data_IF_375959440901
#
_entry.id   IF_375959440901
#
_cell.length_a   1.000
_cell.length_b   1.000
_cell.length_c   1.000
_cell.angle_alpha   90.00
_cell.angle_beta   90.00
_cell.angle_gamma   90.00
#
_symmetry.space_group_name_H-M   'P 1'
#
loop_
_entity.id
_entity.type
_entity.pdbx_description
1 polymer ?
#
# COMPACT_ATOMS: atom_id res chain seq x y z
N UNK A 1 1.78 -13.05 9.68
CA UNK A 1 2.24 -12.94 8.18
C UNK A 1 1.55 -14.36 7.55
N UNK A 2 1.43 -15.25 7.80
CA UNK A 2 1.06 -16.45 7.36
C UNK A 2 -0.57 -16.71 6.99
N UNK A 3 -1.05 -16.83 6.27
CA UNK A 3 -1.75 -16.87 4.89
C UNK A 3 -1.86 -15.69 4.53
N UNK A 4 -0.78 -14.97 3.61
CA UNK A 4 -0.64 -13.42 3.23
C UNK A 4 0.54 -13.73 2.05
N UNK A 5 -0.38 -13.57 0.74
CA UNK A 5 0.84 -13.14 -0.32
C UNK A 5 1.10 -11.77 -0.02
N UNK A 6 2.63 -11.33 -0.64
CA UNK A 6 3.07 -10.14 -0.33
C UNK A 6 3.49 -9.78 -1.75
N UNK A 7 3.73 -8.62 -2.55
CA UNK A 7 3.92 -7.91 -3.62
C UNK A 7 5.15 -7.22 -3.24
N UNK A 8 6.55 -6.95 -4.20
CA UNK A 8 7.26 -5.89 -3.70
C UNK A 8 7.05 -4.00 -3.72
N UNK A 9 5.89 -4.00 -3.97
CA UNK A 9 5.22 -2.61 -4.12
C UNK A 9 5.76 -1.79 -5.60
N UNK A 10 4.97 -0.59 -5.72
CA UNK A 10 5.62 0.48 -6.70
C UNK A 10 7.62 0.93 -6.41
N UNK A 11 7.31 2.05 -7.40
CA UNK A 11 8.62 2.67 -7.05
C UNK A 11 8.75 3.53 -5.70
N UNK A 12 7.94 3.72 -4.91
CA UNK A 12 7.88 3.94 -3.43
C UNK A 12 8.50 2.61 -2.87
N UNK A 13 8.47 1.59 -3.08
CA UNK A 13 8.71 0.27 -2.36
C UNK A 13 10.06 0.56 -2.11
N UNK A 14 10.38 -0.27 -0.92
CA UNK A 14 12.13 -0.75 -0.87
C UNK A 14 13.00 -0.90 -1.39
N UNK A 15 12.43 -1.86 -2.23
CA UNK A 15 13.81 -2.60 -3.06
C UNK A 15 14.01 -1.66 -4.23
N UNK A 16 12.85 -0.86 -5.01
CA UNK A 16 13.02 -0.23 -5.85
C UNK A 16 13.71 1.10 -5.80
N UNK A 17 13.41 1.82 -4.58
CA UNK A 17 13.97 3.18 -4.04
C UNK A 17 15.94 2.30 -3.58
N UNK A 18 15.91 0.75 -3.24
CA UNK A 18 17.44 0.66 -3.08
C UNK A 18 18.03 0.97 -4.39
N UNK A 19 17.37 0.12 -5.59
CA UNK A 19 17.96 0.29 -6.76
C UNK A 19 18.61 1.58 -7.02
N UNK A 20 16.96 2.78 -7.68
CA UNK A 20 17.20 3.68 -7.75
C UNK A 20 18.28 5.02 -7.19
N UNK A 21 18.65 4.27 -5.54
CA UNK A 21 20.04 4.95 -4.95
C UNK A 21 21.15 4.08 -5.52
N UNK A 22 21.25 3.26 -6.38
CA UNK A 22 22.53 2.27 -6.86
C UNK A 22 22.52 0.90 -5.82
N UNK A 23 22.27 0.93 -4.75
CA UNK A 23 22.16 -0.09 -3.57
C UNK A 23 21.40 -1.36 -3.79
N UNK A 24 22.54 -1.96 -5.62
CA UNK A 24 21.44 -2.90 -5.57
C UNK A 24 21.54 -4.30 -4.61
N UNK A 25 22.97 -4.50 -3.95
CA UNK A 25 22.75 -5.10 -2.37
C UNK A 25 22.05 -5.11 -1.31
N UNK A 26 21.38 -3.92 -1.15
CA UNK A 26 20.59 -3.60 -0.11
C UNK A 26 19.01 -4.20 -0.60
N UNK A 27 18.77 -3.61 -2.05
CA UNK A 27 17.80 -4.41 -2.52
C UNK A 27 17.19 -5.76 -2.80
N UNK A 28 18.62 -6.69 -2.72
CA UNK A 28 19.10 -8.01 -2.66
C UNK A 28 18.57 -8.64 -1.04
N UNK A 29 19.36 -7.82 -0.49
CA UNK A 29 19.02 -8.49 1.15
C UNK A 29 17.67 -8.14 1.17
N UNK A 30 17.14 -6.99 1.42
CA UNK A 30 15.53 -6.78 1.56
C UNK A 30 14.55 -7.94 0.74
N UNK A 31 14.66 -7.94 -0.19
CA UNK A 31 13.82 -8.92 -1.39
C UNK A 31 14.32 -10.47 -0.47
N UNK A 32 15.23 -11.02 -0.40
CA UNK A 32 15.53 -12.41 0.56
C UNK A 32 14.54 -12.18 1.94
N UNK A 33 15.12 -11.25 2.61
CA UNK A 33 14.50 -11.35 3.84
C UNK A 33 12.89 -11.08 4.03
N UNK A 34 12.25 -10.49 3.08
CA UNK A 34 11.15 -10.65 2.23
C UNK A 34 10.43 -12.05 2.20
N UNK A 35 11.44 -12.30 1.17
CA UNK A 35 10.74 -14.23 0.76
C UNK A 35 10.83 -14.92 1.88
N UNK A 36 11.74 -14.40 2.86
CA UNK A 36 11.99 -15.48 4.05
C UNK A 36 10.78 -15.27 4.80
N UNK A 37 10.53 -13.67 5.42
CA UNK A 37 9.19 -13.53 6.01
C UNK A 37 7.92 -14.62 5.61
N UNK A 38 7.88 -14.52 4.39
CA UNK A 38 6.36 -14.40 3.89
C UNK A 38 6.59 -16.28 3.47
N UNK A 39 7.78 -16.75 3.46
CA UNK A 39 7.90 -18.35 2.76
C UNK A 39 7.90 -18.58 1.25
N UNK A 40 8.47 -19.22 0.97
CA UNK A 40 8.80 -19.32 -0.64
C UNK A 40 7.40 -19.34 -1.51
N UNK A 41 7.30 -18.79 -2.57
CA UNK A 41 5.77 -18.89 -3.02
C UNK A 41 4.66 -18.05 -2.31
N UNK A 42 5.16 -17.18 -1.56
CA UNK A 42 4.43 -16.26 -1.16
C UNK A 42 4.46 -14.54 -1.18
N UNK A 43 5.69 -14.80 -1.67
CA UNK A 43 6.79 -13.22 -1.78
C UNK A 43 6.63 -13.05 -3.71
N UNK A 44 6.68 -12.29 -4.16
CA UNK A 44 6.32 -11.90 -5.60
C UNK A 44 7.13 -10.22 -5.33
N UNK A 45 8.57 -10.17 -6.42
CA UNK A 45 8.76 -9.07 -7.40
C UNK A 45 7.83 -8.46 -7.91
N UNK A 46 7.42 -7.78 -7.39
CA UNK A 46 6.16 -6.25 -8.38
C UNK A 46 6.71 -5.86 -9.55
N UNK A 47 6.61 -5.87 -11.20
CA UNK A 47 6.47 -4.98 -11.89
C UNK A 47 5.96 -4.75 -12.30
N UNK A 48 6.13 -2.93 -12.62
CA UNK A 48 5.36 -1.88 -12.87
C UNK A 48 5.73 -1.01 -14.04
N UNK A 49 5.20 -1.26 -15.37
CA UNK A 49 5.76 0.14 -15.98
C UNK A 49 4.73 1.57 -16.69
N UNK A 50 5.13 2.11 -16.24
CA UNK A 50 3.82 3.63 -16.58
C UNK A 50 4.71 4.48 -17.41
N UNK A 51 5.86 3.93 -18.33
CA UNK A 51 6.63 4.94 -19.28
C UNK A 51 7.15 5.94 -18.58
N UNK A 52 7.61 6.11 -17.32
CA UNK A 52 8.23 6.44 -16.45
C UNK A 52 9.96 6.50 -16.80
N UNK A 53 10.56 7.53 -16.60
CA UNK A 53 12.43 7.75 -16.51
C UNK A 53 12.89 6.26 -15.43
N UNK A 54 12.12 6.38 -14.30
CA UNK A 54 12.33 5.57 -13.07
C UNK A 54 12.10 4.11 -13.56
N UNK A 55 11.13 3.82 -14.38
CA UNK A 55 10.72 2.64 -14.84
C UNK A 55 11.69 1.70 -15.57
N UNK A 56 12.52 2.89 -16.36
CA UNK A 56 13.81 2.12 -17.49
C UNK A 56 14.68 1.95 -16.27
N UNK A 57 14.74 2.28 -15.39
CA UNK A 57 15.95 1.92 -14.54
C UNK A 57 15.97 0.60 -13.59
N UNK A 58 14.27 0.93 -12.97
CA UNK A 58 14.10 -0.13 -11.93
C UNK A 58 13.69 -1.32 -12.65
N UNK A 59 12.54 -1.99 -13.86
CA UNK A 59 12.23 -2.77 -13.97
C UNK A 59 13.55 -3.59 -14.68
N UNK A 60 14.41 -3.31 -15.39
CA UNK A 60 15.51 -4.43 -15.76
C UNK A 60 16.26 -4.93 -14.40
N UNK A 61 16.10 -4.64 -13.44
CA UNK A 61 17.01 -4.66 -12.29
C UNK A 61 16.08 -5.92 -11.38
N UNK A 62 14.87 -5.21 -11.41
CA UNK A 62 13.82 -5.80 -10.80
C UNK A 62 13.78 -7.41 -11.01
N UNK A 63 13.81 -7.61 -12.47
CA UNK A 63 13.83 -8.73 -13.30
C UNK A 63 15.07 -9.19 -13.13
N UNK A 64 16.09 -8.94 -13.01
CA UNK A 64 17.31 -9.66 -12.83
C UNK A 64 17.68 -9.90 -11.24
N UNK A 65 17.35 -9.56 -10.90
CA UNK A 65 16.97 -9.61 -9.04
C UNK A 65 15.50 -10.65 -8.68
N UNK A 66 14.78 -10.88 -9.76
CA UNK A 66 13.80 -12.16 -9.62
C UNK A 66 14.67 -13.74 -9.72
N UNK A 67 15.44 -12.97 -11.04
CA UNK A 67 16.18 -14.26 -11.76
C UNK A 67 16.82 -14.63 -10.84
N UNK A 68 17.81 -13.95 -10.25
CA UNK A 68 19.20 -14.16 -9.28
C UNK A 68 18.56 -15.21 -7.75
N UNK A 69 17.49 -14.22 -7.21
CA UNK A 69 16.95 -14.86 -5.98
C UNK A 69 15.88 -16.10 -6.09
N UNK A 70 15.59 -16.52 -7.40
CA UNK A 70 14.47 -17.78 -8.12
C UNK A 70 13.22 -16.99 -7.20
N UNK A 71 12.82 -15.48 -6.90
CA UNK A 71 12.06 -15.20 -6.45
C UNK A 71 10.58 -14.43 -7.34
N UNK A 72 9.56 -15.24 -7.35
CA UNK A 72 8.80 -15.17 -9.00
C UNK A 72 8.02 -13.44 -8.93
N UNK A 73 8.18 -13.12 -10.14
CA UNK A 73 7.35 -12.21 -10.59
C UNK A 73 6.10 -12.14 -10.82
N UNK A 74 5.42 -10.70 -10.34
CA UNK A 74 4.09 -10.62 -10.34
C UNK A 74 4.00 -8.83 -11.78
N UNK A 75 3.35 -9.10 -12.81
CA UNK A 75 2.90 -7.85 -13.23
C UNK A 75 2.11 -6.90 -12.72
N UNK A 76 1.54 -5.53 -12.20
CA UNK A 76 0.58 -5.11 -11.96
C UNK A 76 0.53 -3.74 -12.92
N UNK A 77 -0.15 -2.89 -12.54
CA UNK A 77 -0.81 -1.54 -13.23
C UNK A 77 -0.74 -0.33 -12.62
N UNK A 78 -0.60 -0.55 -10.90
CA UNK A 78 -1.30 0.69 -9.82
C UNK A 78 -2.40 1.06 -10.48
N UNK A 79 -3.54 0.78 -10.79
CA UNK A 79 -4.45 1.88 -11.35
C UNK A 79 -5.29 2.63 -10.33
N UNK A 80 -5.11 3.71 -11.19
CA UNK A 80 -5.62 4.91 -10.60
C UNK A 80 -7.46 5.23 -11.35
N UNK A 81 -7.66 4.63 -12.26
CA UNK A 81 -8.86 5.32 -13.11
C UNK A 81 -9.17 3.77 -14.03
N UNK A 82 -9.69 4.17 -14.97
CA UNK A 82 -10.66 3.06 -15.26
C UNK A 82 -9.93 3.27 -16.86
N UNK A 83 -9.94 4.31 -17.40
CA UNK A 83 -9.80 4.91 -19.01
C UNK A 83 -8.13 5.62 -19.14
N UNK A 84 -7.66 5.49 -19.87
CA UNK A 84 -6.90 6.48 -20.48
C UNK A 84 -7.44 7.87 -20.74
N UNK A 85 -8.43 8.09 -21.02
CA UNK A 85 -9.17 9.22 -21.07
C UNK A 85 -9.34 10.38 -19.59
N UNK A 86 -9.59 8.83 -18.79
CA UNK A 86 -9.74 9.75 -17.56
C UNK A 86 -8.95 10.29 -16.45
N UNK A 87 -7.52 10.46 -16.89
CA UNK A 87 -6.34 11.17 -15.93
C UNK A 87 -6.71 12.01 -15.77
N UNK A 88 -7.40 12.74 -16.97
CA UNK A 88 -7.44 14.45 -16.47
C UNK A 88 -8.60 14.41 -15.38
N UNK A 89 -9.61 13.83 -15.09
CA UNK A 89 -10.50 13.94 -13.95
C UNK A 89 -10.18 13.29 -12.50
N UNK A 90 -8.29 12.49 -12.85
CA UNK A 90 -7.60 11.59 -11.46
C UNK A 90 -6.80 12.95 -11.05
N UNK A 91 -6.20 13.57 -11.92
CA UNK A 91 -5.64 15.19 -11.59
C UNK A 91 -6.44 16.03 -10.53
N UNK A 92 -7.94 15.90 -11.31
CA UNK A 92 -8.77 17.15 -10.41
C UNK A 92 -9.03 16.30 -9.07
N UNK A 93 -8.92 15.46 -8.92
CA UNK A 93 -9.56 14.61 -7.86
C UNK A 93 -8.18 14.71 -6.65
N UNK A 94 -7.25 14.59 -7.51
CA UNK A 94 -5.70 14.68 -6.76
C UNK A 94 -5.88 16.58 -6.37
N UNK A 95 -6.39 17.02 -6.95
CA UNK A 95 -6.81 18.62 -6.33
C UNK A 95 -7.45 18.96 -5.02
N UNK A 96 -8.63 18.31 -5.36
CA UNK A 96 -9.80 18.13 -4.22
C UNK A 96 -9.14 17.80 -2.61
N UNK A 97 -8.16 15.87 -3.21
CA UNK A 97 -7.84 15.53 -1.48
C UNK A 97 -6.70 16.34 -0.96
N UNK A 98 -5.78 17.06 -1.96
CA UNK A 98 -4.78 18.10 -1.16
C UNK A 98 -5.26 19.61 -0.74
N UNK A 99 -5.89 19.80 -1.63
CA UNK A 99 -6.63 21.09 -1.07
C UNK A 99 -6.04 22.16 -2.12
N UNK A 100 -5.52 21.47 -3.71
CA UNK A 100 -4.60 23.04 -4.60
C UNK A 100 -6.06 22.26 -5.98
N UNK A 101 -5.39 23.58 -6.80
CA UNK A 101 -6.37 23.53 -7.60
C UNK A 101 -5.40 23.27 -9.26
N UNK A 102 -6.03 23.64 -9.96
CA UNK A 102 -5.10 22.81 -11.24
C UNK A 102 -4.23 23.90 -11.70
N UNK A 103 -4.23 25.24 -11.24
CA UNK A 103 -3.04 26.02 -11.53
C UNK A 103 -1.82 25.90 -10.72
N UNK A 104 -1.77 25.31 -9.47
CA UNK A 104 -0.92 25.45 -8.39
C UNK A 104 0.14 24.83 -9.20
N UNK A 105 1.67 25.01 -8.83
CA UNK A 105 2.38 24.29 -9.51
C UNK A 105 3.18 23.36 -8.87
N UNK A 106 2.91 22.95 -7.16
CA UNK A 106 2.93 22.34 -6.47
C UNK A 106 1.54 21.16 -6.27
N UNK A 107 1.03 21.10 -7.49
CA UNK A 107 -0.05 20.13 -7.09
C UNK A 107 0.57 18.68 -7.48
N UNK A 108 0.08 18.03 -6.89
CA UNK A 108 0.25 16.25 -6.99
C UNK A 108 -0.33 15.76 -8.10
N UNK A 109 0.42 15.22 -9.36
CA UNK A 109 -0.31 14.96 -10.39
C UNK A 109 0.47 13.22 -10.81
N UNK A 110 -0.20 12.72 -11.61
CA UNK A 110 0.87 11.73 -12.23
C UNK A 110 1.11 12.03 -14.03
N UNK A 111 2.49 11.73 -13.68
CA UNK A 111 3.71 12.16 -15.07
C UNK A 111 3.19 11.46 -16.51
N UNK A 112 2.35 10.73 -16.56
CA UNK A 112 1.86 10.27 -17.65
C UNK A 112 0.68 9.47 -17.17
N UNK A 113 0.25 9.32 -18.19
CA UNK A 113 -1.66 8.46 -18.55
C UNK A 113 -1.90 7.49 -18.40
N UNK A 114 -0.81 6.10 -17.78
CA UNK A 114 -0.12 4.90 -18.33
C UNK A 114 -1.29 4.21 -17.00
N UNK A 115 -1.57 4.97 -16.22
CA UNK A 115 -2.35 4.39 -14.50
C UNK A 115 -3.69 4.39 -14.52
N UNK A 116 -4.12 3.49 -16.37
CA UNK A 116 -5.80 2.92 -15.82
C UNK A 116 -5.70 1.92 -16.07
N UNK A 117 -6.59 1.20 -16.06
CA UNK A 117 -7.07 -0.62 -16.30
C UNK A 117 -6.64 -0.87 -17.46
N UNK A 118 -5.60 -0.86 -17.30
CA UNK A 118 -5.48 -2.04 -19.15
C UNK A 118 -5.91 -3.10 -19.38
N UNK A 119 -5.86 -3.92 -20.36
CA UNK A 119 -7.03 -5.13 -20.99
C UNK A 119 -5.48 -6.48 -20.78
N UNK A 120 -5.87 -7.68 -20.89
CA UNK A 120 -5.09 -8.59 -20.62
C UNK A 120 -4.37 -8.58 -21.82
N UNK A 121 -4.47 -8.00 -23.42
CA UNK A 121 -3.03 -7.73 -24.47
C UNK A 121 -2.30 -6.73 -24.34
N UNK A 122 -2.80 -5.79 -23.65
CA UNK A 122 -2.06 -5.03 -23.79
C UNK A 122 -0.88 -5.19 -22.03
N UNK A 123 -1.06 -5.67 -20.92
CA UNK A 123 -0.56 -6.29 -20.26
C UNK A 123 0.68 -7.28 -20.69
N UNK A 124 0.05 -8.28 -21.53
CA UNK A 124 1.03 -9.16 -21.98
C UNK A 124 1.91 -8.59 -23.04
N UNK A 125 1.76 -7.49 -23.79
CA UNK A 125 2.46 -6.79 -24.69
C UNK A 125 3.63 -5.57 -24.12
N UNK A 126 3.15 -5.30 -22.68
CA UNK A 126 3.62 -4.11 -21.76
C UNK A 126 5.08 -5.27 -21.52
N UNK A 127 4.91 -6.52 -21.16
CA UNK A 127 5.70 -7.55 -20.24
C UNK A 127 6.20 -8.47 -20.73
N UNK A 128 5.95 -8.33 -22.71
CA UNK A 128 6.57 -9.70 -23.31
C UNK A 128 7.95 -10.16 -23.32
N UNK A 129 8.56 -9.37 -22.57
CA UNK A 129 10.05 -9.89 -21.57
C UNK A 129 9.85 -11.14 -21.01
N UNK A 130 9.10 -11.24 -20.31
CA UNK A 130 8.62 -11.59 -18.75
C UNK A 130 7.20 -12.06 -18.45
N UNK A 131 6.36 -13.04 -19.66
CA UNK A 131 5.30 -13.07 -19.65
C UNK A 131 4.48 -13.87 -18.60
N UNK A 132 5.43 -14.88 -18.14
CA UNK A 132 5.35 -15.64 -16.88
C UNK A 132 4.88 -14.33 -15.47
N UNK A 133 5.46 -13.16 -15.64
CA UNK A 133 4.69 -12.54 -14.77
C UNK A 133 3.33 -11.57 -14.51
N UNK A 134 2.76 -11.86 -15.70
CA UNK A 134 1.22 -12.06 -16.28
C UNK A 134 0.87 -12.86 -15.91
N UNK A 135 0.83 -14.42 -16.19
CA UNK A 135 0.54 -15.48 -15.98
C UNK A 135 0.27 -15.41 -14.31
N UNK A 136 1.49 -15.36 -13.73
CA UNK A 136 1.72 -15.45 -12.25
C UNK A 136 0.05 -14.46 -11.01
N UNK A 137 0.14 -13.63 -11.65
CA UNK A 137 -1.05 -13.29 -11.29
C UNK A 137 -2.30 -13.94 -11.25
N UNK A 138 -2.28 -14.66 -12.02
CA UNK A 138 -3.42 -15.74 -12.17
C UNK A 138 -3.47 -16.81 -11.03
N UNK A 139 -2.46 -17.50 -10.74
CA UNK A 139 -1.75 -18.52 -9.74
C UNK A 139 -1.97 -17.85 -8.51
N UNK A 140 -1.70 -16.35 -8.31
CA UNK A 140 -1.92 -15.73 -6.82
C UNK A 140 -3.46 -15.66 -6.68
N UNK A 141 -4.85 -15.06 -7.90
CA UNK A 141 -5.77 -15.25 -7.73
C UNK A 141 -6.45 -16.39 -6.93
N UNK A 142 -6.05 -17.77 -7.89
CA UNK A 142 -6.14 -19.32 -7.21
C UNK A 142 -5.79 -19.88 -6.11
N UNK A 143 -5.07 -18.50 -5.62
CA UNK A 143 -4.45 -19.18 -4.45
C UNK A 143 -5.48 -18.25 -3.03
N UNK A 144 -5.64 -17.09 -3.43
CA UNK A 144 -6.93 -16.21 -2.36
C UNK A 144 -8.35 -16.81 -2.45
N UNK A 145 -8.36 -17.85 -1.32
CA UNK A 145 -9.89 -18.54 -1.00
C UNK A 145 -10.25 -17.93 0.03
N UNK A 146 -10.17 -16.85 0.17
CA UNK A 146 -11.29 -16.14 1.58
C UNK A 146 -12.58 -15.36 1.29
N UNK A 147 -13.41 -15.72 1.72
CA UNK A 147 -14.53 -15.08 2.40
C UNK A 147 -14.65 -13.74 3.28
N UNK A 148 -15.61 -12.73 3.06
CA UNK A 148 -15.36 -11.95 4.06
C UNK A 148 -17.20 -11.91 5.03
N UNK A 149 -16.89 -12.39 6.26
CA UNK A 149 -18.21 -12.20 6.90
C UNK A 149 -18.74 -11.09 7.45
N UNK A 150 -19.67 -10.70 6.48
CA UNK A 150 -20.12 -9.59 6.56
C UNK A 150 -21.38 -9.15 7.55
N UNK A 151 -21.67 -8.47 8.47
CA UNK A 151 -23.04 -8.10 9.55
C UNK A 151 -22.01 -8.29 10.61
N UNK A 152 -20.93 -8.53 11.02
CA UNK A 152 -20.70 -9.03 11.87
C UNK A 152 -19.14 -8.07 12.62
N UNK A 153 -19.59 -6.75 13.47
CA UNK A 153 -18.32 -6.21 13.81
C UNK A 153 -17.26 -6.73 14.81
N UNK A 154 -16.22 -6.83 14.16
CA UNK A 154 -14.67 -7.77 14.85
C UNK A 154 -14.42 -6.21 15.49
N UNK A 155 -14.42 -6.02 16.74
CA UNK A 155 -13.87 -4.89 17.36
C UNK A 155 -12.74 -5.53 18.00
N UNK A 156 -11.19 -5.05 18.07
CA UNK A 156 -10.12 -5.63 19.22
C UNK A 156 -10.10 -5.57 20.44
N UNK A 157 -10.23 -6.38 21.02
CA UNK A 157 -10.17 -6.46 22.96
C UNK A 157 -9.43 -6.19 23.14
N UNK A 158 -9.43 -4.76 23.87
CA UNK A 158 -8.55 -4.12 24.53
C UNK A 158 -8.34 -4.55 26.47
N UNK A 159 -7.90 -4.53 26.88
CA UNK A 159 -7.28 -4.93 28.31
C UNK A 159 -7.27 -4.14 28.82
N UNK A 160 -7.60 -3.72 29.69
CA UNK A 160 -7.24 -2.30 30.60
C UNK A 160 -6.52 -2.89 31.47
N UNK A 161 -5.40 -1.82 31.99
CA UNK A 161 -3.95 -2.18 32.59
C UNK A 161 -4.37 -1.95 34.48
N UNK A 162 -3.67 -2.92 34.71
CA UNK A 162 -3.56 -3.20 36.32
C UNK A 162 -4.87 -4.07 36.42
N UNK A 163 -5.52 -5.19 35.76
CA UNK A 163 -6.91 -5.67 35.87
C UNK A 163 -7.88 -4.89 36.07
N UNK A 164 -8.42 -3.38 36.02
CA UNK A 164 -9.04 -2.60 35.90
C UNK A 164 -10.42 -3.12 34.98
N UNK A 165 -11.60 -2.89 35.29
CA UNK A 165 -12.59 -2.89 34.38
C UNK A 165 -12.33 -1.88 33.29
N UNK A 166 -12.65 -2.28 32.10
CA UNK A 166 -12.20 -1.48 30.64
C UNK A 166 -13.47 -0.28 30.92
N UNK A 167 -14.55 -0.20 31.26
CA UNK A 167 -15.68 0.81 31.60
C UNK A 167 -15.06 2.24 32.49
N UNK A 168 -14.36 1.49 33.79
CA UNK A 168 -14.09 2.21 34.78
C UNK A 168 -12.64 2.65 34.42
N UNK A 169 -11.88 2.05 33.12
CA UNK A 169 -10.58 2.38 32.74
C UNK A 169 -10.67 3.67 31.80
N UNK A 170 -11.71 3.51 30.85
CA UNK A 170 -12.64 4.75 29.79
C UNK A 170 -12.39 5.68 30.62
N UNK A 171 -13.29 6.07 31.61
CA UNK A 171 -14.24 6.97 32.59
C UNK A 171 -13.06 8.03 33.00
N UNK A 172 -12.05 7.12 33.71
CA UNK A 172 -11.27 7.49 34.40
C UNK A 172 -10.04 8.30 33.37
N UNK A 173 -9.91 7.99 31.93
CA UNK A 173 -8.96 8.29 30.97
C UNK A 173 -9.80 9.63 30.57
N UNK A 174 -11.40 9.78 30.44
CA UNK A 174 -11.84 10.68 30.49
C UNK A 174 -11.29 12.23 31.28
N UNK A 175 -12.18 11.85 32.52
CA UNK A 175 -11.82 12.83 33.51
C UNK A 175 -10.48 13.28 33.80
N UNK A 176 -9.23 12.60 33.67
CA UNK A 176 -7.64 12.67 33.72
C UNK A 176 -7.67 13.62 32.10
N UNK A 177 -8.24 12.93 31.48
CA UNK A 177 -8.62 14.14 29.61
C UNK A 177 -9.15 15.42 30.06
N UNK A 178 -10.00 15.59 30.76
CA UNK A 178 -10.58 16.61 30.90
C UNK A 178 -9.30 17.91 32.11
N UNK A 179 -9.70 17.33 32.95
CA UNK A 179 -8.39 18.22 33.54
C UNK A 179 -7.59 18.31 32.88
N UNK A 180 -6.70 17.69 32.44
CA UNK A 180 -5.66 18.18 31.55
C UNK A 180 -5.75 19.37 30.42
N UNK A 181 -6.93 19.37 29.70
CA UNK A 181 -7.44 20.24 28.71
C UNK A 181 -8.00 21.84 29.09
N UNK A 182 -8.14 21.76 30.89
CA UNK A 182 -9.23 22.69 31.16
C UNK A 182 -8.60 23.34 32.40
N UNK A 183 -7.34 22.42 33.04
CA UNK A 183 -6.36 22.22 34.14
C UNK A 183 -7.81 22.55 35.52
N UNK A 184 -7.26 23.10 36.44
CA UNK A 184 -8.04 22.17 37.67
C UNK A 184 -9.59 23.20 37.75
N UNK A 185 -9.70 24.21 36.67
CA UNK A 185 -11.15 24.94 36.75
C UNK A 185 -12.38 24.63 35.73
N UNK A 186 -12.54 23.20 35.37
CA UNK A 186 -12.95 22.44 34.34
C UNK A 186 -14.60 23.35 34.50
N UNK A 187 -15.06 23.57 33.66
CA UNK A 187 -16.24 24.26 33.38
C UNK A 187 -17.54 23.48 33.54
N UNK A 188 -18.43 23.94 34.60
CA UNK A 188 -19.51 22.84 34.92
C UNK A 188 -20.28 22.22 33.56
N UNK A 189 -20.32 23.44 32.60
CA UNK A 189 -21.09 22.32 31.32
C UNK A 189 -20.18 21.28 30.59
N UNK A 190 -18.59 20.88 30.84
CA UNK A 190 -18.15 20.38 30.21
C UNK A 190 -18.54 18.91 30.98
N UNK A 191 -17.89 19.05 32.28
CA UNK A 191 -18.02 18.09 33.66
C UNK A 191 -19.79 17.31 32.85
N UNK A 192 -20.87 18.03 32.95
CA UNK A 192 -22.57 17.98 32.94
C UNK A 192 -22.05 17.07 31.19
N UNK A 193 -21.44 16.95 30.61
CA UNK A 193 -21.20 16.89 29.02
C UNK A 193 -20.60 15.09 29.18
N UNK A 194 -19.68 14.58 30.25
CA UNK A 194 -18.95 13.97 30.11
C UNK A 194 -19.61 12.82 30.45
N UNK A 195 -20.53 13.07 31.23
CA UNK A 195 -21.95 12.04 32.61
C UNK A 195 -23.05 11.81 31.31
#
# INVERSE_FOLDING_TARGET
HEGLICLSACLAGEIPQAILAGDYERAKTAALWYRDLFGEGNYYIELQDHGLEEDTIVLPQLIKLARETGIPMAATNDAHYLRRDDAKMQSILLCIQTGKTMQDADKMEFQTDEFYVKTTDEMYDLFAMVPEACSNTQIIADQCNFDFEFGHTKIPYYKAPNGMDNQEFFEKLCWDGLERRYGPHVPQANKDRLT
#
